data_IF_805919094829
#
_entry.id   IF_805919094829
#
_cell.length_a   1.000
_cell.length_b   1.000
_cell.length_c   1.000
_cell.angle_alpha   90.00
_cell.angle_beta   90.00
_cell.angle_gamma   90.00
#
_symmetry.space_group_name_H-M   'P 1'
#
loop_
_entity.id
_entity.type
_entity.pdbx_description
1 polymer ?
#
# COMPACT_ATOMS: atom_id res chain seq x y z
N UNK A 1 -25.26 2.95 11.37
CA UNK A 1 -24.87 2.94 10.03
C UNK A 1 -23.64 3.46 9.93
N UNK A 2 -23.15 4.60 10.39
CA UNK A 2 -22.65 5.74 10.06
C UNK A 2 -21.54 5.27 10.70
N UNK A 3 -21.38 4.89 12.31
CA UNK A 3 -20.11 4.10 12.83
C UNK A 3 -19.50 3.52 11.98
N UNK A 4 -20.11 2.56 11.52
CA UNK A 4 -19.50 1.39 10.77
C UNK A 4 -18.57 1.77 9.47
N UNK A 5 -19.22 2.58 8.62
CA UNK A 5 -18.67 3.12 7.53
C UNK A 5 -17.51 4.04 8.07
N UNK A 6 -17.82 4.84 8.67
CA UNK A 6 -16.80 5.62 9.52
C UNK A 6 -15.42 4.76 10.40
N UNK A 7 -15.61 3.88 11.00
CA UNK A 7 -15.20 2.89 10.96
C UNK A 7 -13.99 2.15 9.75
N UNK A 8 -14.61 2.52 9.01
CA UNK A 8 -13.82 1.47 7.88
C UNK A 8 -13.28 2.63 6.91
N UNK A 9 -13.70 4.00 6.90
CA UNK A 9 -12.70 5.16 6.56
C UNK A 9 -11.53 4.79 7.45
N UNK A 10 -10.99 4.69 8.82
CA UNK A 10 -9.59 4.68 9.20
C UNK A 10 -9.05 3.38 9.47
N UNK A 11 -9.55 2.98 8.71
CA UNK A 11 -8.92 0.71 8.53
C UNK A 11 -7.86 1.22 7.37
N UNK A 12 -6.50 0.66 7.71
CA UNK A 12 -5.88 0.49 6.51
C UNK A 12 -6.17 -0.79 5.55
N UNK A 13 -6.29 -0.80 3.97
CA UNK A 13 -6.27 -1.63 3.39
C UNK A 13 -5.22 -3.06 3.82
N UNK A 14 -6.07 -3.96 3.63
CA UNK A 14 -5.26 -5.32 3.93
C UNK A 14 -4.61 -5.99 2.82
N UNK A 15 -3.46 -6.08 2.81
CA UNK A 15 -2.62 -7.33 1.96
C UNK A 15 -2.75 -8.47 2.20
N UNK A 16 -2.86 -9.60 1.48
CA UNK A 16 -2.81 -10.70 1.35
C UNK A 16 -4.00 -11.29 2.33
N UNK A 17 -5.35 -10.66 2.44
CA UNK A 17 -6.52 -10.93 2.73
C UNK A 17 -7.20 -11.04 2.12
N UNK A 18 -6.78 -10.75 0.30
CA UNK A 18 -8.01 -11.10 -0.63
C UNK A 18 -8.75 -9.80 -0.64
N UNK A 19 -10.20 -9.89 -1.53
CA UNK A 19 -10.62 -8.99 -2.13
C UNK A 19 -11.55 -8.19 -1.31
N UNK A 20 -11.96 -8.76 -0.32
CA UNK A 20 -13.48 -8.22 0.88
C UNK A 20 -12.90 -6.65 1.38
N UNK A 21 -11.89 -6.68 1.96
CA UNK A 21 -10.71 -5.70 2.33
C UNK A 21 -10.70 -4.70 1.80
N UNK A 22 -10.16 -4.86 -0.22
CA UNK A 22 -9.55 -3.94 -0.82
C UNK A 22 -11.23 -3.30 -1.37
N UNK A 23 -11.80 -3.84 -1.67
CA UNK A 23 -13.67 -3.71 -2.30
C UNK A 23 -14.41 -2.41 -0.78
N UNK A 24 -14.21 -3.00 0.39
CA UNK A 24 -14.24 -1.83 1.34
C UNK A 24 -13.62 -0.63 1.46
N UNK A 25 -12.58 -0.64 1.31
CA UNK A 25 -11.59 0.48 1.32
C UNK A 25 -11.81 1.18 -0.10
N UNK A 26 -12.38 0.72 -0.79
CA UNK A 26 -12.37 1.27 -2.41
C UNK A 26 -13.53 1.94 -2.49
N UNK A 27 -15.19 1.64 -1.52
CA UNK A 27 -16.16 2.20 -1.06
C UNK A 27 -15.80 3.43 0.13
N UNK A 28 -14.82 3.36 0.90
CA UNK A 28 -14.73 4.56 2.09
C UNK A 28 -14.41 5.71 1.11
N UNK A 29 -12.94 5.03 0.67
CA UNK A 29 -12.25 6.29 -0.08
C UNK A 29 -12.67 7.18 -1.27
N UNK A 30 -14.08 6.35 -1.64
CA UNK A 30 -14.51 7.21 -2.59
C UNK A 30 -14.85 8.68 -2.28
N UNK A 31 -15.30 8.58 -1.34
CA UNK A 31 -15.80 9.70 -0.14
C UNK A 31 -14.37 10.98 0.30
N UNK A 32 -13.17 10.28 0.24
CA UNK A 32 -12.19 10.28 0.96
C UNK A 32 -11.20 11.10 -0.35
N UNK A 33 -9.86 11.91 0.33
CA UNK A 33 -8.97 11.58 -0.56
C UNK A 33 -8.33 10.48 -1.56
N UNK A 34 -8.26 10.28 -2.40
CA UNK A 34 -7.88 8.97 -3.03
C UNK A 34 -6.44 9.32 -3.52
N UNK A 35 -5.92 10.53 -2.83
CA UNK A 35 -4.44 10.66 -2.85
C UNK A 35 -3.42 9.35 -1.77
N UNK A 36 -2.45 9.05 -2.66
CA UNK A 36 -2.24 8.69 -3.55
C UNK A 36 -3.10 7.65 -4.55
N UNK A 37 -3.49 7.94 -5.77
CA UNK A 37 -3.68 6.81 -6.42
C UNK A 37 -3.22 5.51 -6.35
N UNK A 38 -3.47 4.42 -6.50
CA UNK A 38 -2.56 3.24 -5.94
C UNK A 38 -3.49 1.93 -6.68
N UNK A 39 -2.47 0.50 -7.06
CA UNK A 39 -2.74 -0.40 -7.83
C UNK A 39 -2.58 -1.85 -7.16
N UNK A 40 -3.56 -2.18 -7.07
CA UNK A 40 -3.18 -3.68 -6.25
C UNK A 40 -3.17 -4.67 -7.15
N UNK A 41 -1.85 -5.45 -7.80
CA UNK A 41 -2.02 -6.07 -9.10
C UNK A 41 -1.97 -8.01 -8.60
N UNK A 42 -2.56 -8.77 -8.87
CA UNK A 42 -2.35 -9.95 -8.89
C UNK A 42 -1.55 -10.37 -9.61
N UNK A 43 0.19 -10.65 -9.42
CA UNK A 43 0.56 -11.43 -9.51
C UNK A 43 0.83 -13.16 -9.91
N UNK A 44 0.21 -13.21 -8.36
CA UNK A 44 0.42 -15.32 -8.76
C UNK A 44 -0.67 -15.58 -7.23
N UNK A 45 -1.18 -16.95 -6.82
CA UNK A 45 -1.42 -17.23 -5.84
C UNK A 45 -0.87 -16.28 -4.78
N UNK A 46 0.01 -16.25 -4.77
CA UNK A 46 1.69 -16.36 -3.19
C UNK A 46 1.97 -14.67 -3.53
N UNK A 47 1.35 -14.20 -4.55
CA UNK A 47 2.39 -12.39 -4.60
C UNK A 47 1.12 -11.50 -5.39
N UNK A 48 1.59 -10.37 -4.29
CA UNK A 48 0.52 -9.35 -4.96
C UNK A 48 1.74 -8.48 -5.34
N UNK A 49 1.32 -7.39 -6.18
CA UNK A 49 1.89 -6.28 -6.55
C UNK A 49 1.54 -4.87 -6.22
N UNK A 50 1.99 -4.11 -5.50
CA UNK A 50 1.33 -2.68 -4.97
C UNK A 50 1.99 -1.62 -5.76
N UNK A 51 1.40 -0.62 -6.84
CA UNK A 51 2.05 -0.15 -7.56
C UNK A 51 1.48 1.45 -6.97
N UNK A 52 2.30 2.38 -6.64
CA UNK A 52 1.70 3.67 -6.35
C UNK A 52 2.26 4.79 -7.15
N UNK A 53 0.98 5.56 -7.76
CA UNK A 53 1.65 7.00 -8.66
C UNK A 53 1.75 8.26 -7.96
N UNK A 54 3.38 8.20 -7.81
CA UNK A 54 4.29 9.22 -7.28
C UNK A 54 5.07 10.30 -8.04
N UNK A 55 4.42 10.22 -9.17
CA UNK A 55 4.99 11.70 -10.20
C UNK A 55 5.51 12.71 -9.76
N UNK A 56 6.73 12.91 -10.08
CA UNK A 56 6.96 14.74 -9.25
C UNK A 56 7.55 14.48 -8.01
N UNK A 57 7.80 13.11 -7.69
CA UNK A 57 8.59 13.12 -6.32
C UNK A 57 9.54 12.22 -6.75
N UNK A 58 10.85 12.99 -6.10
CA UNK A 58 11.88 11.96 -6.15
C UNK A 58 12.36 11.18 -5.14
N UNK A 59 12.99 9.94 -5.34
CA UNK A 59 13.09 9.13 -4.27
C UNK A 59 13.43 9.25 -2.93
N UNK A 60 14.39 10.29 -2.80
CA UNK A 60 14.33 10.60 -1.18
C UNK A 60 13.22 11.24 -0.38
N UNK A 61 12.68 11.20 -1.17
CA UNK A 61 11.11 12.69 -0.58
C UNK A 61 10.21 11.23 -0.10
N UNK A 62 10.51 10.08 -0.48
CA UNK A 62 9.39 8.65 -0.68
C UNK A 62 10.06 7.92 0.86
N UNK A 63 9.55 7.44 1.64
CA UNK A 63 10.24 6.58 2.61
C UNK A 63 9.00 5.18 2.87
N UNK A 64 9.46 3.75 2.33
CA UNK A 64 8.44 3.31 2.83
C UNK A 64 9.16 2.40 4.18
N UNK A 65 8.19 1.88 4.66
CA UNK A 65 8.67 1.55 6.18
C UNK A 65 7.78 0.28 6.29
N UNK A 66 7.87 -1.17 7.36
CA UNK A 66 7.23 -2.20 7.62
C UNK A 66 7.21 -1.97 9.01
N UNK A 67 6.39 -1.90 10.07
CA UNK A 67 6.53 -2.17 11.55
C UNK A 67 5.16 -2.84 11.67
N UNK A 68 5.35 -3.95 12.68
CA UNK A 68 4.33 -4.45 13.17
C UNK A 68 3.03 -4.97 12.45
N UNK A 69 3.29 -5.41 11.33
CA UNK A 69 2.53 -5.98 9.86
C UNK A 69 1.37 -5.04 9.36
N UNK A 70 2.09 -3.21 9.44
CA UNK A 70 1.54 -2.63 8.62
C UNK A 70 2.80 -1.98 7.88
N UNK A 71 2.51 -1.59 6.83
CA UNK A 71 2.93 -1.03 5.48
C UNK A 71 2.91 -0.11 5.44
N UNK A 72 3.73 1.21 5.47
CA UNK A 72 3.66 2.90 5.68
C UNK A 72 4.60 3.10 4.45
N UNK A 73 3.93 3.91 3.58
CA UNK A 73 3.99 4.44 2.26
C UNK A 73 4.00 6.29 3.13
N UNK A 74 5.30 7.18 2.73
CA UNK A 74 4.79 8.56 3.25
C UNK A 74 5.86 9.33 2.50
N UNK A 75 5.80 10.32 2.08
CA UNK A 75 6.51 11.44 1.39
C UNK A 75 6.73 12.44 2.33
N UNK A 76 7.99 13.38 2.29
CA UNK A 76 8.50 14.17 3.50
C UNK A 76 7.53 15.12 2.79
N UNK A 77 7.63 16.59 3.35
CA UNK A 77 6.88 17.97 3.09
C UNK A 77 8.08 18.00 1.98
N UNK A 78 7.10 18.29 0.97
CA UNK A 78 8.08 19.47 -0.44
C UNK A 78 8.19 20.61 -0.11
N UNK A 79 9.41 20.90 -0.18
CA UNK A 79 9.42 22.48 -0.46
C UNK A 79 9.37 23.14 -1.10
N UNK A 80 8.15 24.76 -1.00
CA UNK A 80 7.75 25.80 -1.83
C UNK A 80 8.90 25.53 -3.07
N UNK A 81 7.98 25.87 -4.44
CA UNK A 81 9.23 25.92 -5.26
C UNK A 81 9.25 27.37 -5.39
N UNK A 82 8.50 28.32 -5.62
CA UNK A 82 8.89 29.56 -5.75
C UNK A 82 8.37 30.22 -6.76
N UNK A 83 7.96 29.27 -7.66
CA UNK A 83 7.15 29.42 -8.95
C UNK A 83 5.87 30.01 -9.37
N UNK A 84 5.61 31.05 -9.91
CA UNK A 84 4.74 31.90 -10.32
C UNK A 84 3.54 30.64 -11.14
N UNK A 85 2.16 30.39 -10.70
CA UNK A 85 1.63 29.33 -12.02
C UNK A 85 0.46 30.37 -12.52
N UNK A 86 0.18 30.01 -13.71
CA UNK A 86 -1.18 30.45 -14.54
C UNK A 86 -1.95 29.54 -14.11
N UNK A 87 -1.96 28.14 -14.01
CA UNK A 87 -2.69 27.12 -13.71
C UNK A 87 -2.10 25.62 -12.85
N UNK A 88 -2.46 25.77 -11.56
CA UNK A 88 -1.80 24.63 -10.97
C UNK A 88 -2.92 23.44 -10.88
N UNK A 89 -3.11 22.56 -11.82
CA UNK A 89 -3.50 21.22 -11.37
C UNK A 89 -2.70 20.15 -10.77
N UNK A 90 -1.67 20.17 -11.08
CA UNK A 90 -0.65 19.05 -10.34
C UNK A 90 -0.30 19.21 -9.02
N UNK A 91 -1.03 18.69 -7.74
CA UNK A 91 -0.35 19.18 -6.91
C UNK A 91 0.59 18.01 -5.88
N UNK A 92 1.75 18.22 -5.44
CA UNK A 92 2.62 17.49 -4.79
C UNK A 92 2.64 17.50 -3.31
N UNK A 93 1.03 16.42 -3.19
CA UNK A 93 0.77 16.24 -1.53
C UNK A 93 1.58 15.82 -0.88
N UNK A 94 2.23 15.91 0.45
CA UNK A 94 2.25 15.20 1.80
C UNK A 94 1.07 14.05 1.99
N UNK A 95 1.60 13.10 1.90
CA UNK A 95 1.03 11.83 2.29
C UNK A 95 1.82 10.53 3.43
N UNK A 96 0.71 9.83 4.21
CA UNK A 96 0.64 8.86 4.57
C UNK A 96 -0.02 7.85 4.51
N UNK A 97 0.03 6.58 4.01
CA UNK A 97 -0.66 5.69 3.52
C UNK A 97 -0.16 4.32 4.23
N UNK A 98 -1.42 3.23 5.00
CA UNK A 98 -1.08 1.97 5.70
C UNK A 98 -1.72 0.94 4.94
N UNK A 99 -0.65 0.44 4.87
CA UNK A 99 -1.81 -1.30 4.45
C UNK A 99 -1.87 -2.33 5.67
N UNK A 100 -2.72 -2.83 6.29
CA UNK A 100 -2.00 -3.90 6.83
C UNK A 100 -1.62 -5.36 6.42
N UNK A 101 -0.60 -5.80 6.54
CA UNK A 101 -0.24 -6.95 6.25
C UNK A 101 -0.71 -8.01 7.17
N UNK A 102 -1.09 -9.47 6.11
CA UNK A 102 -0.99 -10.90 7.47
C UNK A 102 0.55 -11.28 7.63
N UNK A 103 0.58 -12.30 9.13
CA UNK A 103 1.10 -12.19 9.90
C UNK A 103 2.65 -13.00 8.76
N UNK A 104 2.18 -14.04 7.60
CA UNK A 104 2.64 -14.71 6.95
C UNK A 104 3.62 -13.60 5.52
N UNK A 105 3.05 -12.39 5.61
CA UNK A 105 3.45 -11.92 4.46
C UNK A 105 5.16 -11.09 4.27
N UNK A 106 5.65 -10.80 3.54
CA UNK A 106 7.12 -10.32 2.88
C UNK A 106 7.23 -9.67 2.42
N UNK A 107 7.30 -8.10 2.11
CA UNK A 107 7.48 -7.30 0.93
C UNK A 107 8.83 -7.23 1.10
N UNK A 108 8.58 -7.03 -0.30
CA UNK A 108 10.63 -7.17 -1.34
C UNK A 108 10.32 -6.19 -2.54
N UNK A 109 11.57 -6.32 -3.31
CA UNK A 109 11.38 -5.87 -4.75
C UNK A 109 11.03 -4.34 -4.68
N UNK A 110 11.24 -3.27 -3.87
CA UNK A 110 10.88 -1.93 -3.72
C UNK A 110 10.90 -1.16 -4.63
N UNK A 111 10.70 -0.46 -5.83
CA UNK A 111 11.08 0.15 -7.14
C UNK A 111 10.24 1.24 -7.29
N UNK A 112 11.31 2.51 -7.76
CA UNK A 112 10.54 3.54 -7.76
C UNK A 112 11.07 3.53 -9.18
N UNK A 113 10.73 3.81 -10.54
CA UNK A 113 10.61 3.95 -11.89
C UNK A 113 9.87 5.05 -12.62
N UNK A 114 10.04 5.60 -13.24
CA UNK A 114 8.77 6.15 -14.24
C UNK A 114 7.71 6.92 -13.60
N UNK A 115 7.81 7.23 -12.72
CA UNK A 115 6.83 7.87 -11.08
C UNK A 115 5.93 7.15 -10.55
N UNK A 116 6.07 5.83 -11.01
CA UNK A 116 5.95 4.61 -10.03
C UNK A 116 6.35 3.71 -8.76
N UNK A 117 6.05 3.65 -7.64
CA UNK A 117 6.95 3.10 -6.90
C UNK A 117 6.07 1.63 -6.53
N UNK A 118 6.86 0.47 -7.39
CA UNK A 118 6.48 -0.68 -6.87
C UNK A 118 6.93 -1.41 -5.73
N UNK A 119 5.92 -2.20 -4.90
CA UNK A 119 6.74 -3.14 -4.33
C UNK A 119 5.77 -4.74 -4.19
N UNK A 120 6.67 -5.70 -4.19
CA UNK A 120 5.58 -6.89 -4.29
C UNK A 120 5.84 -7.73 -2.61
N UNK A 121 4.59 -7.68 -2.39
CA UNK A 121 4.04 -8.70 -1.24
C UNK A 121 3.51 -10.07 -1.82
N UNK A 122 4.98 -10.56 -0.90
CA UNK A 122 4.72 -12.23 -0.90
C UNK A 122 4.25 -12.83 0.38
N UNK A 123 3.63 -13.96 -0.03
CA UNK A 123 3.01 -14.68 1.00
C UNK A 123 4.19 -15.99 1.47
N UNK A 124 4.29 -16.17 2.48
CA UNK A 124 5.35 -16.72 3.26
C UNK A 124 5.10 -17.70 4.09
N UNK A 125 4.59 -19.02 4.09
CA UNK A 125 4.24 -19.87 5.51
C UNK A 125 5.60 -20.44 5.81
N UNK A 126 5.66 -20.27 6.83
CA UNK A 126 6.30 -20.74 8.40
C UNK A 126 6.56 -22.11 7.57
N UNK A 127 7.52 -22.52 7.73
CA UNK A 127 8.28 -24.17 7.37
C UNK A 127 7.36 -25.21 8.66
N UNK A 128 6.85 -24.11 10.06
CA UNK A 128 5.96 -24.75 11.02
C UNK A 128 4.69 -25.12 10.82
N UNK A 129 4.17 -24.25 9.95
CA UNK A 129 2.90 -24.32 8.98
C UNK A 129 2.54 -25.05 7.81
N UNK A 130 3.75 -25.44 7.27
CA UNK A 130 3.86 -26.05 6.00
C UNK A 130 3.06 -27.79 6.40
N UNK A 131 2.38 -28.36 4.77
CA UNK A 131 2.01 -29.43 4.95
C UNK A 131 3.06 -30.27 5.16
N UNK A 132 3.24 -31.34 6.30
CA UNK A 132 3.92 -32.52 6.80
C UNK A 132 2.99 -33.76 6.51
N UNK A 133 3.86 -34.50 5.82
CA UNK A 133 3.59 -36.11 5.82
C UNK A 133 4.23 -36.75 7.30
N UNK A 134 3.63 -37.01 7.92
CA UNK A 134 3.75 -37.57 9.11
C UNK A 134 4.31 -39.59 8.86
N UNK A 135 5.29 -40.14 9.31
CA UNK A 135 5.28 -41.13 9.61
C UNK A 135 4.03 -42.02 10.52
N UNK A 136 3.69 -43.18 9.48
CA UNK A 136 2.43 -44.11 10.62
C UNK A 136 3.42 -45.60 10.90
N UNK A 137 3.46 -45.62 12.34
CA UNK A 137 4.23 -46.65 13.03
C UNK A 137 3.74 -47.91 13.31
#
# INVERSE_FOLDING_TARGET
>A
MNSLARWETYSPVSLGMGDLFNRLDALTDSAATNYPPYNIIKVSDTVQQLEIALAGFTRDEIEVAVERNVLTVSTKKAKEDGREYTHKGLARRTFARNWQLSDDTVVENVTYQDGLLTLDVRKEIPVEQQRKLLPIS
#
